data_IF_141179097489
#
_entry.id   IF_141179097489
#
_cell.length_a   1.000
_cell.length_b   1.000
_cell.length_c   1.000
_cell.angle_alpha   90.00
_cell.angle_beta   90.00
_cell.angle_gamma   90.00
#
_symmetry.space_group_name_H-M   'P 1'
#
loop_
_entity.id
_entity.type
_entity.pdbx_description
1 polymer ?
#
# COMPACT_ATOMS: atom_id res chain seq x y z
N UNK A 1 43.53 13.65 13.56
CA UNK A 1 42.41 14.44 13.25
C UNK A 1 41.39 13.90 12.73
N UNK A 2 40.50 13.56 13.20
CA UNK A 2 39.36 12.78 12.63
C UNK A 2 38.35 13.49 12.51
N UNK A 3 38.21 13.52 10.65
CA UNK A 3 37.19 14.21 9.52
C UNK A 3 35.79 14.55 10.52
N UNK A 4 35.48 15.76 10.51
CA UNK A 4 34.49 16.38 11.46
C UNK A 4 32.93 15.85 10.65
N UNK A 5 33.14 15.50 9.27
CA UNK A 5 32.64 15.48 7.95
C UNK A 5 32.47 13.84 7.63
N UNK A 6 31.00 13.65 7.12
CA UNK A 6 31.29 12.29 6.44
C UNK A 6 30.30 12.12 5.35
N UNK A 7 30.30 11.40 3.84
CA UNK A 7 29.59 12.14 2.49
C UNK A 7 28.39 10.48 3.20
N UNK A 8 27.05 12.01 2.84
CA UNK A 8 25.78 10.28 2.84
C UNK A 8 25.91 9.57 1.79
N UNK A 9 25.58 7.82 2.15
CA UNK A 9 25.97 6.78 0.98
C UNK A 9 24.60 7.30 0.34
N UNK A 10 23.26 7.68 0.53
CA UNK A 10 22.21 7.85 -0.45
C UNK A 10 22.67 9.30 -1.53
N UNK A 11 23.01 10.44 -1.50
CA UNK A 11 23.32 11.67 -2.09
C UNK A 11 24.37 11.92 -2.36
N UNK A 12 25.49 11.34 -2.24
CA UNK A 12 26.59 11.90 -1.72
C UNK A 12 27.68 13.06 -1.44
N UNK A 13 26.83 13.96 -0.73
CA UNK A 13 26.75 14.98 0.32
C UNK A 13 27.41 15.05 1.10
N UNK A 14 28.01 16.19 1.44
CA UNK A 14 28.63 16.39 2.90
C UNK A 14 28.20 16.60 3.89
N UNK A 15 28.17 15.93 4.81
CA UNK A 15 27.22 15.93 6.59
C UNK A 15 27.65 15.81 7.63
N UNK A 16 27.41 16.00 8.79
CA UNK A 16 28.21 15.77 10.33
C UNK A 16 28.46 14.97 10.35
N UNK A 17 29.53 13.95 10.99
CA UNK A 17 29.92 12.59 11.15
C UNK A 17 28.95 12.14 12.26
N UNK A 18 28.14 12.20 12.41
CA UNK A 18 27.51 12.03 14.05
C UNK A 18 25.55 12.14 13.15
N UNK A 19 25.46 12.76 12.24
CA UNK A 19 23.99 12.88 11.53
C UNK A 19 24.07 11.87 11.04
N UNK A 20 22.16 11.84 11.99
CA UNK A 20 21.43 10.76 12.05
C UNK A 20 20.44 10.17 11.29
N UNK A 21 20.21 11.94 9.94
CA UNK A 21 19.69 11.90 9.24
C UNK A 21 19.96 13.50 8.15
N UNK A 22 20.04 12.45 7.10
CA UNK A 22 20.64 13.59 6.23
C UNK A 22 19.74 15.18 5.76
N UNK A 23 20.76 15.94 5.71
CA UNK A 23 19.81 17.40 5.62
C UNK A 23 19.75 17.80 4.05
N UNK A 24 20.11 16.94 3.10
CA UNK A 24 19.89 17.29 1.70
C UNK A 24 18.82 15.72 1.36
N UNK A 25 18.94 15.18 1.65
CA UNK A 25 17.72 14.29 0.96
C UNK A 25 17.22 13.37 1.90
N UNK A 26 17.07 13.68 2.98
CA UNK A 26 16.65 13.36 4.32
C UNK A 26 16.12 12.17 4.26
N UNK A 27 17.70 10.79 4.27
CA UNK A 27 17.61 9.77 4.12
C UNK A 27 17.82 9.78 5.81
N UNK A 28 17.74 8.27 6.75
CA UNK A 28 18.31 7.79 7.97
C UNK A 28 19.80 7.53 7.88
N UNK A 29 20.91 8.03 8.60
CA UNK A 29 21.91 7.32 8.50
C UNK A 29 22.07 6.42 9.95
N UNK A 30 22.06 5.05 10.00
CA UNK A 30 22.37 5.01 11.43
C UNK A 30 21.11 3.54 11.63
N UNK A 31 20.49 2.78 11.04
CA UNK A 31 20.65 1.77 10.82
C UNK A 31 21.86 0.53 10.93
N UNK A 32 21.99 0.48 12.16
CA UNK A 32 22.84 -0.90 12.06
C UNK A 32 22.09 -2.22 11.28
N UNK A 33 22.93 -2.59 10.42
CA UNK A 33 21.98 -3.38 9.63
C UNK A 33 22.09 -4.70 10.99
N UNK A 34 21.30 -5.78 11.09
CA UNK A 34 21.21 -7.08 11.69
C UNK A 34 22.65 -7.65 11.53
N UNK A 35 23.96 -7.15 11.76
CA UNK A 35 24.95 -8.53 11.99
C UNK A 35 24.24 -9.70 11.67
N UNK A 36 24.65 -10.28 10.18
CA UNK A 36 24.65 -11.43 10.13
C UNK A 36 24.93 -12.47 11.13
N UNK A 37 23.96 -12.87 11.69
CA UNK A 37 23.84 -13.92 12.64
C UNK A 37 23.94 -15.27 11.97
N UNK A 38 25.32 -16.16 12.57
CA UNK A 38 25.45 -17.26 11.86
C UNK A 38 24.35 -18.42 12.24
N UNK A 39 24.26 -19.08 10.86
CA UNK A 39 23.49 -19.77 10.51
C UNK A 39 23.40 -21.07 11.87
N UNK A 40 22.27 -21.41 12.64
CA UNK A 40 22.48 -22.38 13.37
C UNK A 40 21.48 -23.57 12.84
N UNK A 41 22.22 -24.63 12.16
CA UNK A 41 21.56 -26.15 12.13
C UNK A 41 20.41 -26.84 12.59
N UNK A 42 19.36 -26.19 13.05
CA UNK A 42 18.23 -26.49 14.25
C UNK A 42 16.74 -27.04 13.64
N UNK A 43 16.92 -26.32 12.18
CA UNK A 43 15.39 -26.45 11.39
C UNK A 43 15.49 -28.02 10.63
N UNK A 44 16.50 -28.69 10.51
CA UNK A 44 15.96 -30.15 9.93
C UNK A 44 15.59 -31.16 10.80
N UNK A 45 15.93 -30.80 12.40
CA UNK A 45 15.26 -31.79 13.06
C UNK A 45 13.95 -31.64 13.21
N UNK A 46 12.92 -30.50 13.15
CA UNK A 46 11.77 -29.75 13.75
C UNK A 46 10.83 -29.98 12.49
N UNK A 47 11.47 -30.11 11.07
CA UNK A 47 10.51 -30.56 10.33
C UNK A 47 10.13 -32.42 10.27
N UNK A 48 11.14 -32.85 10.60
CA UNK A 48 11.10 -34.32 10.45
C UNK A 48 9.95 -34.59 11.65
N UNK A 49 10.01 -34.30 12.80
CA UNK A 49 9.18 -34.83 14.03
C UNK A 49 7.90 -34.09 13.72
N UNK A 50 7.51 -33.03 12.92
CA UNK A 50 6.15 -32.36 12.58
C UNK A 50 5.35 -33.31 11.45
N UNK A 51 6.34 -34.09 10.37
CA UNK A 51 5.92 -35.05 9.57
C UNK A 51 5.53 -36.36 10.12
N UNK A 52 6.20 -36.59 11.37
CA UNK A 52 6.04 -38.05 12.08
C UNK A 52 3.91 -37.91 12.59
N UNK A 53 4.23 -36.24 13.58
CA UNK A 53 2.94 -36.08 13.92
C UNK A 53 1.61 -36.21 13.11
N UNK A 54 2.02 -35.51 11.86
CA UNK A 54 0.79 -35.11 10.91
C UNK A 54 0.05 -36.26 10.14
N UNK A 55 1.43 -37.32 9.97
CA UNK A 55 1.41 -38.76 9.66
C UNK A 55 0.85 -39.84 9.95
N UNK A 56 0.88 -39.28 11.92
CA UNK A 56 0.11 -40.83 12.83
C UNK A 56 -1.66 -40.38 13.13
N UNK A 57 -1.50 -38.76 12.75
CA UNK A 57 -3.03 -38.61 12.79
C UNK A 57 -4.03 -38.78 12.00
N UNK A 58 -3.57 -38.98 10.70
CA UNK A 58 -4.45 -38.85 9.79
C UNK A 58 -4.30 -40.39 9.26
N UNK A 59 -3.42 -41.31 10.09
CA UNK A 59 -4.11 -42.75 10.10
C UNK A 59 -5.19 -43.03 11.20
N UNK A 60 -5.52 -42.12 12.10
CA UNK A 60 -6.05 -42.80 12.77
C UNK A 60 -7.84 -42.10 12.83
N UNK A 61 -7.68 -41.33 11.87
CA UNK A 61 -9.67 -40.82 11.52
C UNK A 61 -10.11 -41.25 10.57
N UNK A 62 -9.18 -42.41 9.82
CA UNK A 62 -9.60 -42.39 8.72
C UNK A 62 -10.96 -43.76 8.72
N UNK A 63 -11.86 -44.42 9.60
CA UNK A 63 -13.05 -45.57 9.99
C UNK A 63 -13.46 -44.88 11.51
N UNK A 64 -14.46 -43.97 10.70
CA UNK A 64 -15.90 -43.84 11.89
C UNK A 64 -16.91 -43.20 10.57
N UNK A 65 -17.63 -43.79 9.84
CA UNK A 65 -18.88 -44.08 10.06
C UNK A 65 -19.70 -42.83 9.18
N UNK A 66 -19.83 -43.21 7.89
CA UNK A 66 -21.29 -42.87 7.25
C UNK A 66 -22.88 -43.19 8.05
N UNK A 67 -23.57 -42.16 7.86
CA UNK A 67 -24.78 -42.34 8.30
C UNK A 67 -25.60 -40.98 7.66
N UNK A 68 -26.51 -41.21 6.84
CA UNK A 68 -27.33 -40.48 6.25
C UNK A 68 -28.46 -40.24 7.36
N UNK A 69 -28.49 -38.77 7.98
CA UNK A 69 -29.38 -38.08 8.83
C UNK A 69 -29.81 -36.70 7.80
N UNK A 70 -31.14 -37.07 6.97
CA UNK A 70 -31.66 -35.94 7.10
C UNK A 70 -31.71 -34.85 7.18
N UNK A 71 -30.99 -33.41 7.05
CA UNK A 71 -31.24 -32.48 7.70
C UNK A 71 -32.07 -31.59 6.76
N UNK A 72 -33.32 -31.49 7.48
CA UNK A 72 -34.29 -30.49 6.83
C UNK A 72 -33.83 -29.31 7.18
N UNK A 73 -33.21 -28.64 6.79
CA UNK A 73 -33.30 -26.96 7.02
C UNK A 73 -34.63 -26.36 8.30
N UNK A 74 -34.24 -25.36 8.68
CA UNK A 74 -35.53 -24.58 9.73
C UNK A 74 -35.81 -23.31 8.43
N UNK A 75 -37.42 -23.40 8.74
CA UNK A 75 -37.83 -22.45 7.82
C UNK A 75 -37.03 -21.37 8.20
N UNK A 76 -37.08 -19.83 6.70
CA UNK A 76 -36.95 -18.80 6.96
C UNK A 76 -38.33 -18.03 7.49
N UNK A 77 -38.15 -17.15 8.49
CA UNK A 77 -39.24 -16.57 8.69
C UNK A 77 -38.52 -14.80 7.97
N UNK A 78 -39.74 -14.75 6.48
CA UNK A 78 -39.04 -13.28 6.16
C UNK A 78 -39.65 -12.62 7.04
N UNK A 79 -39.02 -10.94 7.22
CA UNK A 79 -39.38 -9.79 7.73
C UNK A 79 -40.52 -9.04 6.91
N UNK A 80 -41.53 -8.78 7.67
CA UNK A 80 -42.48 -8.03 7.08
C UNK A 80 -42.25 -6.63 6.69
N UNK A 81 -42.48 -6.65 5.57
CA UNK A 81 -42.34 -4.88 5.06
C UNK A 81 -43.41 -4.24 5.62
N UNK A 82 -43.40 -2.95 6.74
CA UNK A 82 -44.20 -2.22 7.12
C UNK A 82 -44.43 -1.19 5.60
N UNK A 83 -45.84 -1.03 4.87
CA UNK A 83 -46.11 -0.12 4.10
C UNK A 83 -46.49 1.15 5.27
N UNK A 84 -45.57 1.87 5.61
CA UNK A 84 -46.25 3.01 5.95
C UNK A 84 -46.94 4.14 4.74
N UNK A 85 -48.20 4.41 5.27
CA UNK A 85 -49.32 5.14 3.87
C UNK A 85 -49.10 6.56 4.60
N UNK A 86 -48.61 7.39 3.91
CA UNK A 86 -48.89 8.50 3.87
C UNK A 86 -49.43 9.64 2.90
N UNK A 87 -50.61 10.10 2.99
CA UNK A 87 -51.78 10.90 2.34
C UNK A 87 -51.26 12.33 2.55
N UNK A 88 -51.37 13.06 1.45
CA UNK A 88 -51.28 14.59 1.73
C UNK A 88 -51.31 15.12 0.26
N UNK A 89 -52.35 15.97 -0.24
CA UNK A 89 -53.12 16.75 -0.83
C UNK A 89 -52.42 17.64 -1.26
N UNK A 90 -52.53 18.01 -2.95
CA UNK A 90 -52.73 19.46 -3.60
C UNK A 90 -52.98 20.75 -2.55
N UNK A 91 -52.19 21.67 -3.86
CA UNK A 91 -53.37 22.22 -4.50
C UNK A 91 -52.66 22.68 -5.58
N UNK A 92 -53.52 23.09 -6.85
CA UNK A 92 -53.72 24.14 -7.65
C UNK A 92 -52.41 24.95 -8.54
N UNK A 93 -52.26 25.06 -10.24
CA UNK A 93 -51.74 25.67 -10.68
C UNK A 93 -52.18 26.51 -10.83
N UNK A 94 -51.68 27.97 -11.33
CA UNK A 94 -52.20 28.44 -12.82
C UNK A 94 -51.37 29.04 -14.44
N UNK A 95 -52.00 28.49 -15.33
CA UNK A 95 -51.19 28.36 -16.66
C UNK A 95 -50.81 29.96 -16.90
N UNK A 96 -50.31 30.81 -17.78
CA UNK A 96 -49.06 30.98 -18.50
C UNK A 96 -48.22 32.22 -18.26
N UNK A 97 -47.36 32.11 -19.45
CA UNK A 97 -47.32 32.42 -20.46
C UNK A 97 -45.90 32.70 -21.23
N UNK A 98 -45.91 32.39 -22.74
CA UNK A 98 -44.57 32.86 -23.62
C UNK A 98 -43.23 32.15 -23.76
N UNK A 99 -42.61 31.69 -25.02
CA UNK A 99 -41.97 32.17 -26.03
C UNK A 99 -41.03 32.81 -25.60
N UNK A 100 -39.83 31.91 -25.65
CA UNK A 100 -38.94 32.79 -26.87
C UNK A 100 -38.23 31.76 -27.70
N UNK A 101 -37.95 31.09 -28.42
CA UNK A 101 -37.07 30.19 -29.19
C UNK A 101 -35.82 31.34 -29.60
N UNK A 102 -34.74 31.06 -29.15
CA UNK A 102 -33.24 31.21 -29.23
C UNK A 102 -32.40 30.30 -29.43
N UNK A 103 -32.19 29.81 -31.11
CA UNK A 103 -30.90 28.67 -31.31
C UNK A 103 -29.65 29.22 -31.20
N UNK A 104 -29.45 28.76 -30.11
CA UNK A 104 -27.64 28.98 -30.03
C UNK A 104 -27.10 27.95 -31.04
N UNK A 105 -26.58 27.92 -31.74
CA UNK A 105 -25.57 27.35 -32.52
C UNK A 105 -24.12 26.56 -32.01
N UNK A 106 -23.80 25.35 -31.60
CA UNK A 106 -22.04 24.97 -32.37
C UNK A 106 -21.22 25.39 -31.27
N UNK A 107 -21.16 24.64 -30.36
CA UNK A 107 -19.69 24.72 -29.46
C UNK A 107 -18.87 23.60 -29.60
N UNK A 108 -18.45 23.54 -31.27
CA UNK A 108 -17.43 22.47 -31.26
C UNK A 108 -16.84 21.93 -29.83
N UNK A 109 -17.22 20.93 -29.22
CA UNK A 109 -16.20 20.61 -28.17
C UNK A 109 -14.54 19.61 -29.15
N UNK A 110 -13.67 21.17 -29.30
CA UNK A 110 -12.46 20.38 -29.63
C UNK A 110 -12.01 19.08 -29.00
N UNK A 111 -12.06 17.83 -29.25
CA UNK A 111 -11.45 16.76 -29.02
C UNK A 111 -9.82 17.16 -29.10
N UNK A 112 -9.53 17.42 -27.70
CA UNK A 112 -7.87 17.36 -27.09
C UNK A 112 -7.72 15.97 -28.11
N UNK A 113 -6.53 15.93 -29.07
CA UNK A 113 -5.74 14.42 -29.69
C UNK A 113 -5.70 14.02 -28.37
N UNK A 114 -5.77 12.50 -28.30
CA UNK A 114 -5.47 11.79 -27.03
C UNK A 114 -4.14 11.90 -26.93
N UNK A 115 -3.93 12.33 -25.42
CA UNK A 115 -2.44 12.41 -24.54
C UNK A 115 -1.29 11.01 -25.64
N UNK A 116 -0.48 11.74 -25.98
CA UNK A 116 0.46 11.41 -27.06
C UNK A 116 0.79 9.94 -26.21
N UNK A 117 1.26 8.17 -26.69
CA UNK A 117 1.10 7.47 -26.46
C UNK A 117 2.76 7.39 -26.21
N UNK A 118 3.27 8.14 -25.31
CA UNK A 118 5.12 8.08 -25.29
C UNK A 118 5.44 6.48 -25.27
N UNK A 119 6.29 6.34 -26.37
CA UNK A 119 6.97 4.85 -26.63
C UNK A 119 8.52 5.35 -26.42
N UNK A 120 9.25 4.68 -25.40
CA UNK A 120 10.30 4.51 -25.00
C UNK A 120 11.40 3.91 -25.53
N UNK A 121 12.72 3.73 -25.86
CA UNK A 121 13.77 3.44 -26.57
C UNK A 121 14.59 2.75 -25.92
N UNK A 122 15.81 2.52 -26.11
CA UNK A 122 16.98 2.10 -25.67
C UNK A 122 17.50 3.54 -25.05
N UNK A 123 17.33 4.44 -25.94
CA UNK A 123 17.75 5.58 -26.13
C UNK A 123 17.53 6.68 -25.02
N UNK A 124 16.59 6.38 -24.24
CA UNK A 124 15.65 7.07 -23.46
C UNK A 124 16.33 6.97 -22.00
N UNK A 125 16.52 5.81 -21.88
CA UNK A 125 17.19 4.97 -20.65
C UNK A 125 19.03 4.81 -20.34
N UNK A 126 19.26 5.64 -19.09
CA UNK A 126 20.79 5.91 -18.35
C UNK A 126 21.35 4.09 -18.07
N UNK A 127 21.62 3.95 -18.96
CA UNK A 127 22.24 1.99 -18.83
C UNK A 127 23.43 2.18 -17.75
N UNK A 128 22.93 1.56 -16.73
CA UNK A 128 24.52 1.24 -15.61
C UNK A 128 24.59 -0.64 -15.58
N UNK A 129 26.08 -0.81 -15.04
CA UNK A 129 26.24 -2.36 -15.08
C UNK A 129 25.33 -2.75 -14.80
N UNK A 130 24.27 -2.74 -13.21
CA UNK A 130 23.23 -3.68 -13.02
C UNK A 130 21.77 -3.53 -14.35
N UNK A 131 21.92 -3.07 -14.94
CA UNK A 131 20.45 -2.13 -15.96
C UNK A 131 20.81 -2.82 -17.29
N UNK A 132 22.18 -2.71 -17.81
CA UNK A 132 22.89 -3.31 -19.09
C UNK A 132 22.38 -4.79 -19.71
N UNK A 133 22.57 -5.69 -18.88
CA UNK A 133 21.91 -7.06 -19.10
C UNK A 133 20.33 -7.64 -19.48
N UNK A 134 19.67 -6.44 -18.94
CA UNK A 134 18.33 -6.31 -18.99
C UNK A 134 17.35 -5.30 -20.13
N UNK A 135 18.55 -4.62 -20.67
CA UNK A 135 17.93 -3.79 -22.49
C UNK A 135 16.29 -4.17 -23.02
N UNK A 136 16.28 -5.14 -23.23
CA UNK A 136 14.79 -5.80 -23.79
C UNK A 136 13.78 -5.44 -22.92
N UNK A 137 14.00 -6.38 -22.08
CA UNK A 137 13.13 -6.45 -20.87
C UNK A 137 12.67 -5.17 -20.05
N UNK A 138 12.99 -4.57 -19.46
CA UNK A 138 13.37 -3.02 -19.29
C UNK A 138 12.66 -2.19 -20.35
N UNK A 139 12.91 -1.90 -21.09
CA UNK A 139 12.31 -0.79 -22.57
C UNK A 139 11.01 -1.54 -22.29
N UNK A 140 10.89 -3.03 -22.24
CA UNK A 140 9.44 -3.20 -22.76
C UNK A 140 8.44 -2.93 -21.35
N UNK A 141 9.19 -2.96 -20.31
CA UNK A 141 8.29 -3.11 -18.86
C UNK A 141 7.86 -1.38 -18.94
N UNK A 142 8.70 -0.73 -18.71
CA UNK A 142 9.11 1.49 -18.89
C UNK A 142 7.39 1.56 -19.83
N UNK A 143 7.92 0.76 -21.08
CA UNK A 143 6.70 0.92 -22.12
C UNK A 143 4.90 0.53 -21.13
N UNK A 144 5.17 -0.32 -20.92
CA UNK A 144 3.94 -1.27 -19.57
C UNK A 144 3.38 -0.17 -19.00
N UNK A 145 4.27 -0.15 -18.38
CA UNK A 145 4.02 1.10 -16.71
C UNK A 145 3.41 2.57 -17.38
N UNK A 146 4.00 2.92 -18.62
CA UNK A 146 3.67 3.87 -19.16
C UNK A 146 2.07 3.90 -19.73
N UNK A 147 1.64 2.82 -20.23
CA UNK A 147 0.56 2.75 -20.90
C UNK A 147 -0.48 2.35 -19.56
N UNK A 148 -0.19 1.35 -19.04
CA UNK A 148 -0.96 0.76 -17.39
C UNK A 148 -1.50 1.62 -16.22
N UNK A 149 -0.54 2.49 -16.13
CA UNK A 149 -0.37 3.37 -14.73
C UNK A 149 -1.08 4.51 -14.94
N UNK A 150 -2.16 4.62 -14.35
CA UNK A 150 -3.44 5.97 -14.88
C UNK A 150 -2.84 6.95 -14.14
N UNK A 151 -1.59 6.73 -12.72
CA UNK A 151 -1.05 7.66 -11.90
C UNK A 151 0.37 8.59 -12.16
N UNK A 152 1.25 7.50 -13.38
CA UNK A 152 1.88 7.76 -13.91
C UNK A 152 1.81 9.21 -15.00
N UNK A 153 1.84 10.30 -14.52
CA UNK A 153 1.28 11.06 -15.38
C UNK A 153 2.84 11.55 -16.55
N UNK A 154 4.30 11.48 -16.20
CA UNK A 154 5.12 11.08 -16.99
C UNK A 154 6.16 10.38 -16.34
N UNK A 155 6.26 9.42 -16.40
CA UNK A 155 7.61 8.12 -16.68
C UNK A 155 9.07 9.00 -16.91
N UNK A 156 9.81 8.91 -16.09
CA UNK A 156 11.31 9.27 -16.20
C UNK A 156 11.97 8.01 -16.70
N UNK A 157 12.50 7.77 -17.69
CA UNK A 157 13.06 6.41 -18.42
C UNK A 157 14.88 6.09 -17.68
N UNK A 158 15.45 7.73 -17.84
CA UNK A 158 16.65 7.76 -16.73
C UNK A 158 16.72 7.45 -15.90
N UNK A 159 15.55 7.24 -14.93
CA UNK A 159 15.49 7.35 -13.68
C UNK A 159 15.54 5.76 -13.13
N UNK A 160 15.41 4.77 -14.32
CA UNK A 160 15.54 3.24 -14.17
C UNK A 160 17.20 2.81 -13.58
N UNK A 161 16.96 2.10 -12.28
CA UNK A 161 18.40 1.72 -11.52
C UNK A 161 17.52 0.49 -10.54
N UNK A 162 18.91 -0.37 -10.14
CA UNK A 162 18.44 -1.40 -9.48
C UNK A 162 18.30 -0.73 -7.98
N UNK A 163 17.14 -1.28 -7.49
CA UNK A 163 16.46 -1.01 -6.12
C UNK A 163 17.39 -2.13 -4.86
N UNK A 164 18.31 -1.22 -4.54
CA UNK A 164 19.16 -2.15 -3.60
C UNK A 164 18.41 -2.65 -2.37
N UNK A 165 17.71 -1.43 -1.84
CA UNK A 165 17.03 -2.19 -0.24
C UNK A 165 16.14 -3.39 -0.82
N UNK A 166 15.73 -3.83 -1.98
CA UNK A 166 14.52 -4.86 -2.50
C UNK A 166 15.09 -5.46 -3.19
N UNK A 167 16.34 -5.91 -3.48
CA UNK A 167 16.80 -6.77 -4.35
C UNK A 167 17.53 -8.08 -3.51
N UNK A 168 17.32 -8.69 -3.61
CA UNK A 168 18.35 -10.32 -2.74
C UNK A 168 19.50 -11.16 -3.42
N UNK A 169 19.86 -11.69 -3.73
CA UNK A 169 21.11 -12.59 -4.32
C UNK A 169 20.09 -13.36 -5.59
N UNK A 170 20.24 -13.51 -6.35
CA UNK A 170 19.29 -14.29 -7.43
C UNK A 170 18.17 -13.98 -7.65
N UNK A 171 17.66 -12.52 -6.87
CA UNK A 171 16.62 -11.49 -7.27
C UNK A 171 16.77 -10.07 -7.42
N UNK A 172 16.95 -9.52 -8.77
CA UNK A 172 17.53 -8.13 -9.26
C UNK A 172 15.76 -7.45 -9.04
N UNK A 173 15.95 -6.30 -8.25
CA UNK A 173 14.73 -5.84 -8.70
C UNK A 173 15.25 -4.11 -8.84
N UNK A 174 14.28 -3.61 -9.97
CA UNK A 174 14.58 -2.24 -10.27
C UNK A 174 13.57 -1.47 -10.37
N UNK A 175 13.68 -0.05 -10.39
CA UNK A 175 12.88 0.65 -10.33
C UNK A 175 12.98 1.28 -11.48
N UNK A 176 11.67 2.47 -11.79
CA UNK A 176 11.65 3.60 -12.46
C UNK A 176 10.92 4.71 -11.51
N UNK A 177 11.20 5.96 -12.20
CA UNK A 177 10.45 6.65 -11.66
C UNK A 177 9.12 6.99 -12.13
N UNK A 178 8.42 7.49 -11.71
CA UNK A 178 7.07 8.51 -12.01
C UNK A 178 6.84 9.72 -11.18
N UNK A 179 6.63 10.94 -12.40
CA UNK A 179 6.23 11.96 -11.49
C UNK A 179 4.58 12.10 -11.73
N UNK A 180 4.10 12.52 -11.03
CA UNK A 180 2.25 12.83 -10.95
C UNK A 180 2.42 14.33 -10.85
N UNK A 181 1.04 14.54 -10.59
CA UNK A 181 0.36 15.74 -9.95
C UNK A 181 0.18 15.91 -8.42
N UNK A 182 0.54 16.90 -8.33
CA UNK A 182 0.37 17.41 -6.53
C UNK A 182 1.65 17.63 -5.75
N UNK A 183 1.23 17.50 -4.85
CA UNK A 183 2.41 17.91 -3.48
C UNK A 183 3.73 16.88 -3.56
N UNK A 184 3.31 15.60 -3.57
CA UNK A 184 4.25 14.62 -3.69
C UNK A 184 4.11 14.03 -4.83
N UNK A 185 5.04 14.56 -6.00
CA UNK A 185 4.98 14.25 -7.35
C UNK A 185 5.74 12.61 -7.65
N UNK A 186 6.49 12.43 -7.23
CA UNK A 186 7.70 11.69 -7.14
C UNK A 186 7.06 10.44 -6.65
N UNK A 187 6.91 9.34 -7.52
CA UNK A 187 7.24 8.18 -6.87
C UNK A 187 7.87 6.73 -7.89
N UNK A 188 8.34 5.82 -7.09
CA UNK A 188 9.39 4.67 -7.87
C UNK A 188 7.75 3.59 -8.25
N UNK A 189 7.86 2.84 -9.82
CA UNK A 189 7.32 1.73 -9.63
C UNK A 189 8.50 0.63 -10.26
N UNK A 190 8.30 -0.35 -9.05
CA UNK A 190 9.31 -1.55 -9.06
C UNK A 190 8.84 -2.33 -9.86
N UNK A 191 9.98 -3.24 -10.43
CA UNK A 191 10.08 -4.43 -11.27
C UNK A 191 10.97 -5.35 -11.74
N UNK A 192 10.48 -6.50 -11.96
CA UNK A 192 12.09 -7.60 -12.23
C UNK A 192 12.06 -7.86 -13.74
N UNK A 193 12.90 -8.03 -13.94
CA UNK A 193 13.37 -8.41 -15.51
C UNK A 193 12.16 -9.06 -16.00
N UNK A 194 12.19 -10.54 -15.35
CA UNK A 194 10.92 -11.34 -15.75
C UNK A 194 9.21 -11.02 -15.89
N UNK A 195 9.14 -9.94 -15.50
CA UNK A 195 7.76 -9.28 -15.53
C UNK A 195 7.52 -8.39 -16.78
N UNK A 196 8.62 -8.44 -17.76
CA UNK A 196 8.54 -8.31 -18.61
C UNK A 196 7.27 -9.08 -19.79
N UNK A 197 7.21 -10.22 -19.77
CA UNK A 197 6.14 -11.62 -20.42
C UNK A 197 5.73 -12.06 -19.46
N UNK A 198 5.44 -11.44 -17.72
CA UNK A 198 4.94 -12.18 -16.68
C UNK A 198 3.93 -11.90 -16.60
N UNK A 199 3.00 -12.18 -15.72
CA UNK A 199 1.35 -11.58 -15.65
C UNK A 199 1.31 -10.40 -14.74
N UNK A 200 2.08 -9.56 -14.29
CA UNK A 200 2.55 -8.94 -13.36
C UNK A 200 1.81 -7.63 -14.10
N UNK A 201 0.80 -6.74 -13.16
CA UNK A 201 0.18 -5.75 -13.82
C UNK A 201 0.76 -4.37 -13.79
N UNK A 202 0.99 -3.33 -13.92
CA UNK A 202 1.37 -2.06 -13.55
C UNK A 202 0.49 -0.82 -13.43
N UNK A 203 -0.97 -1.28 -13.30
CA UNK A 203 -1.96 -0.39 -13.14
C UNK A 203 -2.02 0.64 -11.81
N UNK A 204 -2.45 1.38 -11.61
CA UNK A 204 -2.55 2.18 -11.16
C UNK A 204 -3.12 1.72 -9.32
N UNK A 205 -2.73 1.51 -8.15
CA UNK A 205 -3.53 0.65 -7.15
C UNK A 205 -3.98 1.70 -6.89
N UNK A 206 -5.54 1.32 -6.36
CA UNK A 206 -6.22 1.88 -5.35
C UNK A 206 -6.02 2.32 -3.98
N UNK A 207 -6.19 3.46 -3.27
CA UNK A 207 -5.80 3.69 -2.01
C UNK A 207 -7.09 2.99 -0.80
N UNK A 208 -6.52 2.63 0.12
CA UNK A 208 -7.59 1.55 1.15
C UNK A 208 -7.98 3.19 1.67
N UNK A 209 -9.30 2.50 1.66
CA UNK A 209 -10.27 3.43 2.31
C UNK A 209 -9.70 3.69 4.02
N UNK A 210 -10.29 5.47 3.80
CA UNK A 210 -9.92 5.87 5.67
C UNK A 210 -10.45 4.96 7.00
N UNK A 211 -11.21 4.67 6.61
CA UNK A 211 -12.28 3.91 7.61
C UNK A 211 -12.08 2.65 7.83
N UNK A 212 -11.42 1.74 6.31
CA UNK A 212 -10.80 0.72 6.61
C UNK A 212 -9.80 0.80 7.37
N UNK A 213 -8.14 1.41 6.74
CA UNK A 213 -7.40 1.83 7.44
C UNK A 213 -7.54 1.83 8.87
N UNK A 214 -8.32 2.83 9.33
CA UNK A 214 -8.27 3.14 10.62
C UNK A 214 -8.86 1.78 11.71
N UNK A 215 -9.71 1.11 10.75
CA UNK A 215 -10.01 -0.29 11.39
C UNK A 215 -8.79 -1.43 11.91
N UNK A 216 -7.53 -1.24 10.54
CA UNK A 216 -6.80 -2.39 10.17
C UNK A 216 -5.70 -2.16 11.70
N UNK A 217 -5.39 0.00 11.31
CA UNK A 217 -4.46 0.38 12.46
C UNK A 217 -4.76 0.10 13.76
N UNK A 218 -6.48 0.66 14.22
CA UNK A 218 -6.79 -0.27 15.75
C UNK A 218 -6.72 -1.63 15.84
N UNK A 219 -6.76 -2.38 15.04
CA UNK A 219 -6.40 -4.03 14.99
C UNK A 219 -5.16 -3.81 16.21
N UNK A 220 -4.01 -2.93 15.11
CA UNK A 220 -2.29 -3.21 15.50
C UNK A 220 -2.10 -2.90 17.07
N UNK A 221 -2.84 -1.29 17.02
CA UNK A 221 -2.77 -0.88 18.60
C UNK A 221 -3.11 -1.63 19.84
N UNK A 222 -4.64 -2.52 19.88
CA UNK A 222 -4.54 -3.65 20.59
C UNK A 222 -3.72 -5.18 20.73
N UNK A 223 -3.21 -5.35 19.01
CA UNK A 223 -2.20 -6.32 19.40
C UNK A 223 -0.99 -5.90 19.80
N UNK A 224 -0.76 -4.71 19.71
CA UNK A 224 0.96 -4.22 20.54
C UNK A 224 0.41 -3.78 22.31
N UNK A 225 -1.09 -3.69 22.36
CA UNK A 225 -1.09 -2.93 24.00
C UNK A 225 -0.71 -4.48 25.09
N UNK A 226 -0.14 -4.47 25.70
CA UNK A 226 -0.62 -5.34 27.15
C UNK A 226 -2.00 -5.43 27.60
N UNK A 227 -2.60 -4.60 27.85
CA UNK A 227 -4.49 -4.51 27.93
C UNK A 227 -5.09 -4.51 26.63
N UNK A 228 -5.36 -5.70 25.88
CA UNK A 228 -6.01 -4.62 24.39
C UNK A 228 -7.57 -4.47 25.16
N UNK A 229 -8.26 -4.75 25.75
CA UNK A 229 -9.71 -4.71 25.69
C UNK A 229 -9.27 -2.84 26.71
N UNK A 230 -8.61 -2.16 27.21
CA UNK A 230 -7.60 -1.27 27.34
C UNK A 230 -7.73 0.24 26.20
N UNK A 231 -7.56 -0.45 25.45
CA UNK A 231 -7.50 0.42 23.99
C UNK A 231 -8.19 1.59 23.73
N UNK A 232 -8.16 2.49 23.44
CA UNK A 232 -9.10 4.03 23.33
C UNK A 232 -8.37 4.20 21.87
N UNK A 233 -8.86 3.74 20.93
CA UNK A 233 -8.09 3.91 19.35
C UNK A 233 -8.72 5.35 18.92
N UNK A 234 -7.86 6.41 18.93
CA UNK A 234 -8.01 7.86 17.92
C UNK A 234 -8.93 8.54 19.45
N UNK A 235 -8.74 8.94 20.22
CA UNK A 235 -9.59 9.30 21.77
C UNK A 235 -10.46 10.55 20.97
N UNK A 236 -9.82 11.42 20.01
CA UNK A 236 -9.69 12.80 19.78
C UNK A 236 -10.76 12.32 18.32
N UNK A 237 -11.30 11.23 18.04
CA UNK A 237 -11.72 11.27 16.46
C UNK A 237 -10.71 11.28 15.62
N UNK A 238 -9.52 12.54 15.65
CA UNK A 238 -8.53 12.58 14.60
C UNK A 238 -7.92 11.55 13.84
N UNK A 239 -7.87 11.76 12.95
CA UNK A 239 -7.28 10.53 12.01
C UNK A 239 -6.51 11.64 10.89
N UNK A 240 -5.21 11.58 11.02
CA UNK A 240 -4.18 12.26 10.02
C UNK A 240 -4.35 11.13 9.02
N UNK A 241 -5.14 11.36 7.63
CA UNK A 241 -4.57 10.26 6.63
C UNK A 241 -4.34 10.90 5.46
N UNK A 242 -3.27 10.64 4.94
CA UNK A 242 -2.51 10.97 3.49
C UNK A 242 -2.37 9.76 2.66
N UNK A 243 -3.05 10.00 1.43
CA UNK A 243 -2.31 9.67 0.05
C UNK A 243 -1.45 9.75 -0.82
N UNK A 244 -0.69 8.71 -1.20
CA UNK A 244 0.59 9.03 -2.36
C UNK A 244 0.23 8.39 -3.35
N UNK A 245 0.60 9.15 -4.63
CA UNK A 245 0.55 9.28 -6.37
C UNK A 245 0.52 6.85 -6.13
N UNK A 246 1.67 6.92 -5.74
CA UNK A 246 1.84 5.47 -5.96
C UNK A 246 1.13 4.00 -5.93
N UNK A 247 -0.71 4.84 -4.88
CA UNK A 247 -1.33 4.04 -4.55
C UNK A 247 -1.55 3.38 -2.72
N UNK A 248 -0.44 4.13 -2.26
CA UNK A 248 0.13 4.21 -0.64
C UNK A 248 -0.73 5.25 0.07
N UNK A 249 -0.88 5.11 1.45
CA UNK A 249 -1.74 5.55 1.77
C UNK A 249 -1.36 5.44 3.39
N UNK A 250 -0.78 6.55 4.47
CA UNK A 250 -0.58 6.39 5.85
C UNK A 250 -1.43 7.10 6.82
N UNK A 251 -1.73 6.13 7.35
CA UNK A 251 -2.51 7.34 9.06
C UNK A 251 -1.79 7.01 10.00
N UNK A 252 -1.69 8.35 10.63
CA UNK A 252 -0.56 8.93 12.11
C UNK A 252 -2.17 9.20 12.65
N UNK A 253 -2.18 8.16 13.66
CA UNK A 253 -2.78 8.66 15.13
C UNK A 253 -2.74 8.38 16.38
N UNK A 254 -3.45 9.01 17.45
CA UNK A 254 -2.88 8.47 19.08
C UNK A 254 -3.79 7.51 18.95
N UNK A 255 -3.67 6.74 20.59
CA UNK A 255 -4.71 5.56 21.13
C UNK A 255 -4.34 5.67 22.75
N UNK A 256 -4.67 5.04 23.25
CA UNK A 256 -4.27 5.08 24.96
C UNK A 256 -4.65 3.42 25.56
N UNK A 257 -3.92 3.30 26.10
CA UNK A 257 -3.90 2.15 26.54
C UNK A 257 -2.94 1.63 28.40
N UNK A 258 -4.12 0.85 28.82
CA UNK A 258 -3.83 0.67 30.19
C UNK A 258 -2.40 -0.23 30.27
N UNK A 259 -1.73 0.33 31.52
CA UNK A 259 -0.29 -0.39 31.97
C UNK A 259 -0.33 -1.27 32.88
N UNK A 260 0.54 -2.49 33.09
CA UNK A 260 0.53 -2.85 34.34
C UNK A 260 0.22 -2.14 35.40
N UNK A 261 0.69 -0.74 35.72
CA UNK A 261 0.33 -0.39 36.53
C UNK A 261 -0.67 0.31 37.24
N UNK A 262 -1.51 -0.46 35.97
CA UNK A 262 -3.10 0.67 35.95
C UNK A 262 -3.38 1.91 35.35
N UNK A 263 -2.45 2.51 34.83
CA UNK A 263 -1.90 4.07 34.06
C UNK A 263 -2.47 4.03 32.84
N UNK A 264 -3.50 4.37 32.15
CA UNK A 264 -3.56 4.89 31.34
C UNK A 264 -2.43 5.79 29.86
N UNK A 265 -1.75 5.23 29.00
CA UNK A 265 -0.07 5.78 28.79
C UNK A 265 -1.15 6.07 27.14
N UNK A 266 -0.62 7.07 26.60
CA UNK A 266 -0.66 7.77 25.42
C UNK A 266 0.47 7.00 24.38
N UNK A 267 -0.21 6.47 23.17
CA UNK A 267 1.08 6.62 21.96
C UNK A 267 0.39 7.16 21.14
N UNK A 268 1.22 7.13 20.25
CA UNK A 268 1.01 7.74 18.66
C UNK A 268 1.26 6.13 17.58
N UNK A 269 0.37 6.25 16.70
CA UNK A 269 0.88 4.82 15.96
C UNK A 269 0.39 5.49 14.23
N UNK A 270 1.67 4.72 13.36
CA UNK A 270 1.71 5.63 12.25
C UNK A 270 2.04 4.19 11.51
N UNK A 271 0.74 3.83 10.86
CA UNK A 271 0.53 2.97 9.77
C UNK A 271 0.44 3.32 8.42
N UNK A 272 1.14 2.61 7.96
CA UNK A 272 1.78 2.52 6.29
C UNK A 272 1.31 1.38 5.25
N UNK A 273 -0.02 1.94 4.27
CA UNK A 273 -0.71 0.91 3.55
C UNK A 273 0.04 0.94 2.15
N UNK A 274 0.09 -0.11 1.35
CA UNK A 274 0.12 -0.06 -0.12
C UNK A 274 -0.89 -0.95 -0.67
N UNK A 275 -2.09 -0.06 -1.57
CA UNK A 275 -3.23 -0.73 -2.03
C UNK A 275 -3.76 -0.82 -0.27
N UNK A 276 -4.69 -2.03 -0.43
CA UNK A 276 -5.05 -2.71 0.95
C UNK A 276 -4.60 -3.36 1.65
N UNK A 277 -3.57 -3.13 2.39
CA UNK A 277 -2.42 -4.18 2.45
C UNK A 277 -1.75 -3.19 3.58
N UNK A 278 -1.80 -3.55 4.91
CA UNK A 278 -1.14 -2.93 6.02
C UNK A 278 0.37 -3.47 5.75
N UNK A 279 1.55 -2.42 5.43
CA UNK A 279 3.34 -2.99 5.12
C UNK A 279 3.63 -2.73 6.27
N UNK A 280 3.47 -1.42 6.83
CA UNK A 280 4.87 -1.05 7.64
C UNK A 280 3.97 -0.72 9.46
N UNK A 281 4.42 -0.23 10.47
CA UNK A 281 3.71 -0.08 11.03
C UNK A 281 4.35 0.44 12.57
N UNK A 282 4.27 1.89 13.35
CA UNK A 282 5.35 2.22 14.14
C UNK A 282 4.37 2.89 14.92
N UNK A 283 4.78 2.52 16.94
CA UNK A 283 4.39 2.80 17.88
C UNK A 283 5.31 3.55 18.38
N UNK A 284 5.02 4.56 19.06
CA UNK A 284 5.53 5.28 19.99
C UNK A 284 4.78 6.23 21.35
N UNK A 285 5.28 5.58 22.41
CA UNK A 285 4.53 6.03 23.62
C UNK A 285 5.29 7.83 23.16
N UNK A 286 4.42 8.56 24.07
CA UNK A 286 4.11 10.10 24.26
C UNK A 286 4.18 10.63 25.69
N UNK A 287 5.27 11.01 25.67
CA UNK A 287 5.61 11.71 26.79
C UNK A 287 4.51 12.87 27.54
#
# INVERSE_FOLDING_TARGET
MDSEHKKCPACAEEIKKDAVKCKHCGEYLGQPSAKAEKENDQGALYVLKWVAIVGVASYALGTWIASDGDYTPPPQTEPKQEVESQSGSAPESPKTSDTNSGALKSGAVSKEPPAKVTTFTEEDVLWHEATAPYKAEIVQIINRIARENTRCDKLLPSTVSKAGSKSSPGDTVFYVTCEADGASPYFNVYFRASDANGDKNFAAKDFIQKQRAAKQCATVAKEVAINPDSVVFSPSGQLDFTTYPSGRARLVTNFTARTPSGVDMPYTINCLFDGDNLIETHVLEND
#
